data_IF_244173648340
#
_entry.id   IF_244173648340
#
_cell.length_a   1.000
_cell.length_b   1.000
_cell.length_c   1.000
_cell.angle_alpha   90.00
_cell.angle_beta   90.00
_cell.angle_gamma   90.00
#
_symmetry.space_group_name_H-M   'P 1'
#
loop_
_entity.id
_entity.type
_entity.pdbx_description
1 polymer ?
#
# COMPACT_ATOMS: atom_id res chain seq x y z
N UNK A 1 52.26 14.96 -64.75
CA UNK A 1 51.27 14.29 -63.04
C UNK A 1 51.01 15.12 -62.47
N UNK A 2 49.87 15.01 -62.42
CA UNK A 2 49.18 15.99 -61.59
C UNK A 2 48.95 15.92 -59.83
N UNK A 3 50.02 16.13 -59.48
CA UNK A 3 50.23 16.03 -57.94
C UNK A 3 49.00 16.53 -57.05
N UNK A 4 48.32 17.64 -57.95
CA UNK A 4 46.83 17.68 -56.91
C UNK A 4 45.79 17.11 -56.87
N UNK A 5 45.50 16.24 -58.01
CA UNK A 5 44.43 15.35 -58.43
C UNK A 5 44.64 14.27 -57.59
N UNK A 6 45.60 13.82 -56.62
CA UNK A 6 45.99 12.74 -56.07
C UNK A 6 46.34 13.40 -54.34
N UNK A 7 46.18 14.38 -53.96
CA UNK A 7 46.36 15.23 -53.10
C UNK A 7 45.18 15.73 -52.49
N UNK A 8 43.90 16.18 -53.21
CA UNK A 8 42.73 16.34 -52.49
C UNK A 8 42.47 14.96 -52.06
N UNK A 9 41.93 13.91 -52.73
CA UNK A 9 41.31 12.98 -52.23
C UNK A 9 41.73 12.07 -51.20
N UNK A 10 43.15 12.42 -50.86
CA UNK A 10 43.78 11.56 -49.62
C UNK A 10 43.59 12.72 -48.15
N UNK A 11 43.47 13.60 -48.39
CA UNK A 11 42.76 14.81 -47.55
C UNK A 11 41.66 14.91 -46.85
N UNK A 12 40.66 14.51 -47.76
CA UNK A 12 39.30 14.30 -47.31
C UNK A 12 38.89 13.16 -46.92
N UNK A 13 39.72 12.13 -47.65
CA UNK A 13 39.53 10.65 -46.73
C UNK A 13 40.15 10.88 -45.00
N UNK A 14 41.06 11.42 -44.94
CA UNK A 14 42.02 11.94 -43.37
C UNK A 14 41.06 12.87 -42.58
N UNK A 15 40.06 13.67 -43.44
CA UNK A 15 39.27 14.24 -42.68
C UNK A 15 38.15 13.36 -42.25
N UNK A 16 37.87 12.62 -43.29
CA UNK A 16 36.30 11.77 -42.84
C UNK A 16 37.29 10.94 -41.89
N UNK A 17 37.92 10.35 -41.83
CA UNK A 17 38.54 8.97 -40.88
C UNK A 17 38.84 9.89 -39.30
N UNK A 18 39.13 11.03 -39.18
CA UNK A 18 39.51 11.39 -38.16
C UNK A 18 37.51 12.29 -37.92
N UNK A 19 36.91 12.28 -38.39
CA UNK A 19 35.40 12.83 -38.13
C UNK A 19 34.80 11.66 -37.43
N UNK A 20 34.76 10.32 -38.44
CA UNK A 20 34.52 9.46 -38.22
C UNK A 20 34.34 8.90 -36.93
N UNK A 21 36.12 8.82 -36.47
CA UNK A 21 36.36 8.24 -35.01
C UNK A 21 36.01 9.48 -34.15
N UNK A 22 35.83 10.71 -34.13
CA UNK A 22 35.26 11.33 -33.20
C UNK A 22 33.78 11.26 -33.27
N UNK A 23 32.86 10.94 -34.19
CA UNK A 23 31.95 11.08 -33.45
C UNK A 23 31.03 9.56 -32.84
N UNK A 24 32.14 8.63 -33.63
CA UNK A 24 31.98 6.98 -32.93
C UNK A 24 32.30 7.38 -31.62
N UNK A 25 33.50 8.01 -30.81
CA UNK A 25 33.46 8.19 -29.84
C UNK A 25 32.50 8.97 -29.19
N UNK A 26 32.23 10.22 -29.12
CA UNK A 26 31.13 10.62 -28.21
C UNK A 26 30.20 10.01 -28.43
N UNK A 27 29.24 8.98 -29.04
CA UNK A 27 28.16 8.21 -28.84
C UNK A 27 28.50 7.02 -27.65
N UNK A 28 29.64 6.36 -28.17
CA UNK A 28 30.12 5.17 -27.17
C UNK A 28 30.30 5.93 -25.53
N UNK A 29 30.49 7.00 -25.26
CA UNK A 29 30.52 8.17 -24.43
C UNK A 29 28.78 7.59 -23.30
N UNK A 30 28.23 8.16 -24.25
CA UNK A 30 26.34 7.93 -24.13
C UNK A 30 26.17 6.83 -23.46
N UNK A 31 26.51 5.65 -24.10
CA UNK A 31 25.90 4.21 -24.04
C UNK A 31 26.72 3.77 -22.65
N UNK A 32 27.71 3.84 -22.42
CA UNK A 32 28.61 3.84 -21.08
C UNK A 32 27.77 4.64 -19.82
N UNK A 33 27.32 5.48 -19.96
CA UNK A 33 26.45 6.00 -18.84
C UNK A 33 25.07 5.49 -18.44
N UNK A 34 24.61 5.45 -19.55
CA UNK A 34 23.29 4.82 -19.58
C UNK A 34 23.53 3.37 -19.29
N UNK A 35 24.44 2.97 -19.24
CA UNK A 35 24.86 1.19 -18.63
C UNK A 35 24.95 1.40 -16.97
N UNK A 36 25.63 2.36 -16.99
CA UNK A 36 26.01 2.49 -15.64
C UNK A 36 24.64 2.97 -14.28
N UNK A 37 23.84 3.67 -15.35
CA UNK A 37 22.47 4.43 -14.66
C UNK A 37 21.95 3.06 -14.06
N UNK A 38 21.53 2.14 -15.47
CA UNK A 38 20.82 0.58 -15.47
C UNK A 38 21.08 -0.07 -14.25
N UNK A 39 22.64 -0.17 -14.30
CA UNK A 39 23.60 -0.83 -13.24
C UNK A 39 23.22 -0.55 -12.04
N UNK A 40 23.44 0.75 -11.56
CA UNK A 40 22.88 1.66 -9.78
C UNK A 40 21.06 1.03 -9.88
N UNK A 41 20.13 1.11 -11.12
CA UNK A 41 19.24 0.62 -10.32
C UNK A 41 18.34 -0.56 -10.35
N UNK A 42 19.57 -1.78 -11.05
CA UNK A 42 19.19 -3.12 -10.48
C UNK A 42 19.85 -3.41 -9.29
N UNK A 43 20.90 -2.79 -8.63
CA UNK A 43 21.84 -2.90 -7.64
C UNK A 43 20.40 -2.46 -6.60
N UNK A 44 20.07 -1.51 -6.71
CA UNK A 44 18.90 -0.52 -5.70
C UNK A 44 18.17 -1.80 -5.68
N UNK A 45 17.64 -2.03 -6.73
CA UNK A 45 15.94 -3.35 -6.88
C UNK A 45 16.76 -4.15 -5.99
N UNK A 46 17.67 -4.60 -5.92
CA UNK A 46 18.13 -6.33 -5.51
C UNK A 46 18.62 -5.66 -4.11
N UNK A 47 19.27 -4.94 -3.59
CA UNK A 47 18.77 -4.29 -2.19
C UNK A 47 17.34 -3.90 -1.37
N UNK A 48 16.42 -3.88 -1.98
CA UNK A 48 15.52 -3.48 -1.79
C UNK A 48 14.21 -4.55 -1.69
N UNK A 49 15.02 -6.02 -2.55
CA UNK A 49 14.24 -7.35 -2.58
C UNK A 49 14.46 -8.24 -1.20
N UNK A 50 16.08 -7.91 -1.36
CA UNK A 50 16.79 -8.28 0.12
C UNK A 50 16.30 -7.95 1.53
N UNK A 51 16.04 -6.40 1.47
CA UNK A 51 15.84 -6.22 2.72
C UNK A 51 14.28 -6.55 2.61
N UNK A 52 13.41 -6.88 1.98
CA UNK A 52 12.16 -7.14 1.93
C UNK A 52 12.44 -8.48 2.70
N UNK A 53 12.84 -9.27 1.69
CA UNK A 53 13.07 -11.02 2.15
C UNK A 53 13.18 -11.25 3.62
N UNK A 54 14.17 -10.08 3.91
CA UNK A 54 14.99 -10.11 5.46
C UNK A 54 13.81 -9.80 6.80
N UNK A 55 13.04 -8.92 5.93
CA UNK A 55 12.13 -8.91 6.88
C UNK A 55 11.20 -9.39 7.16
N UNK A 56 10.80 -10.63 5.74
CA UNK A 56 9.68 -11.42 5.68
C UNK A 56 10.00 -12.44 6.77
N UNK A 57 11.35 -12.71 6.93
CA UNK A 57 12.09 -13.78 7.64
C UNK A 57 12.43 -13.42 9.10
N UNK A 58 12.19 -12.38 9.44
CA UNK A 58 12.88 -11.91 10.79
C UNK A 58 10.90 -11.81 11.40
N UNK A 59 9.94 -11.42 10.24
CA UNK A 59 8.48 -11.51 10.97
C UNK A 59 8.16 -12.84 10.68
N UNK A 60 8.66 -14.11 9.94
CA UNK A 60 8.35 -15.44 10.43
C UNK A 60 8.80 -15.98 11.25
N UNK A 61 10.20 -15.55 11.97
CA UNK A 61 10.90 -15.69 13.13
C UNK A 61 10.31 -15.29 14.18
N UNK A 62 9.54 -13.95 14.43
CA UNK A 62 8.86 -13.50 15.53
C UNK A 62 7.62 -14.81 15.72
N UNK A 63 6.90 -14.55 14.65
CA UNK A 63 6.00 -15.40 14.70
C UNK A 63 5.99 -16.58 15.23
N UNK A 64 7.15 -17.55 14.56
CA UNK A 64 7.28 -18.77 15.05
C UNK A 64 7.82 -19.13 16.98
N UNK A 65 8.64 -18.18 16.51
CA UNK A 65 9.08 -17.70 18.66
C UNK A 65 7.62 -17.58 19.47
N UNK A 66 7.16 -16.49 18.93
CA UNK A 66 5.74 -16.35 19.80
C UNK A 66 4.86 -17.64 19.50
N UNK A 67 4.84 -18.55 18.25
CA UNK A 67 4.35 -19.84 18.63
C UNK A 67 5.26 -20.53 19.49
N UNK A 68 6.43 -20.89 20.26
CA UNK A 68 7.01 -21.66 20.84
C UNK A 68 7.27 -21.77 22.12
N UNK A 69 5.94 -20.86 22.54
CA UNK A 69 6.15 -20.37 24.04
C UNK A 69 4.13 -20.90 24.39
N UNK A 70 4.29 -22.44 24.08
CA UNK A 70 3.22 -23.28 24.51
C UNK A 70 3.47 -24.58 24.43
N UNK A 71 4.15 -25.22 25.61
CA UNK A 71 2.78 -26.26 25.80
C UNK A 71 2.91 -26.22 27.30
N UNK A 72 1.39 -25.74 27.98
CA UNK A 72 0.96 -26.60 28.70
C UNK A 72 -0.48 -26.52 28.25
N UNK A 73 -1.18 -28.00 28.38
CA UNK A 73 -2.36 -28.46 27.82
C UNK A 73 -3.07 -28.16 29.37
N UNK A 74 -3.52 -27.10 29.47
CA UNK A 74 -5.19 -26.49 30.26
C UNK A 74 -5.85 -26.60 29.59
N UNK A 75 -7.04 -26.87 29.54
CA UNK A 75 -8.01 -27.18 28.38
C UNK A 75 -8.39 -25.90 28.97
N UNK A 76 -8.88 -24.58 28.24
CA UNK A 76 -9.69 -23.36 27.70
C UNK A 76 -10.61 -23.46 27.01
N UNK A 77 -11.94 -24.33 27.27
CA UNK A 77 -13.29 -23.94 26.59
C UNK A 77 -12.78 -22.67 25.92
N UNK A 78 -12.87 -22.31 24.41
CA UNK A 78 -13.26 -21.10 24.02
C UNK A 78 -13.55 -19.83 24.71
N UNK A 79 -11.83 -19.40 24.94
CA UNK A 79 -11.97 -18.38 25.83
C UNK A 79 -12.26 -17.24 24.33
N UNK A 80 -13.52 -17.08 24.29
CA UNK A 80 -14.07 -15.98 23.74
C UNK A 80 -13.55 -14.84 24.25
N UNK A 81 -12.75 -13.99 23.18
CA UNK A 81 -12.34 -13.00 23.09
C UNK A 81 -13.51 -11.55 24.06
N UNK A 82 -12.86 -11.13 25.36
CA UNK A 82 -14.15 -10.14 26.00
C UNK A 82 -14.93 -9.48 25.08
N UNK A 83 -15.78 -10.02 25.40
CA UNK A 83 -17.03 -9.76 24.60
C UNK A 83 -17.59 -8.09 24.97
N UNK A 84 -16.58 -6.87 24.13
CA UNK A 84 -16.85 -5.66 24.53
C UNK A 84 -18.19 -5.19 24.51
N UNK A 85 -18.83 -4.92 25.16
CA UNK A 85 -20.29 -4.32 25.34
C UNK A 85 -20.25 -3.06 24.49
N UNK A 86 -21.14 -2.89 23.76
CA UNK A 86 -21.80 -1.89 23.25
C UNK A 86 -21.93 -0.68 24.54
N UNK A 87 -21.58 0.44 24.54
CA UNK A 87 -21.70 1.49 25.57
C UNK A 87 -22.32 2.58 24.52
N UNK A 88 -23.22 2.73 23.74
CA UNK A 88 -24.26 3.58 23.67
C UNK A 88 -24.25 4.76 24.10
N UNK A 89 -23.97 5.31 25.35
CA UNK A 89 -24.14 6.41 26.10
C UNK A 89 -22.82 7.30 25.92
N UNK A 90 -21.37 6.48 25.69
CA UNK A 90 -20.09 6.64 25.80
C UNK A 90 -20.05 7.38 24.35
N UNK A 91 -20.43 6.13 23.43
CA UNK A 91 -20.54 7.13 21.62
C UNK A 91 -21.14 8.05 21.47
N UNK A 92 -22.39 8.36 22.47
CA UNK A 92 -23.22 9.55 21.79
C UNK A 92 -22.62 10.56 22.16
N UNK A 93 -22.16 10.81 23.99
CA UNK A 93 -21.53 11.94 24.34
C UNK A 93 -20.48 12.11 23.34
N UNK A 94 -19.50 11.65 22.93
CA UNK A 94 -18.70 11.49 22.18
C UNK A 94 -18.72 12.21 21.08
N UNK A 95 -19.99 11.29 19.93
CA UNK A 95 -20.53 12.09 18.58
C UNK A 95 -21.09 13.17 18.60
N UNK A 96 -22.14 13.56 19.81
CA UNK A 96 -23.35 14.20 19.78
C UNK A 96 -24.61 13.52 19.02
N UNK A 97 -24.39 12.93 18.97
CA UNK A 97 -25.62 11.79 18.60
C UNK A 97 -26.11 10.52 18.30
N UNK A 98 -26.93 9.84 18.20
CA UNK A 98 -27.26 8.37 19.03
C UNK A 98 -26.25 7.66 17.72
N UNK A 99 -25.71 6.86 18.39
CA UNK A 99 -25.00 5.67 17.37
C UNK A 99 -25.43 4.67 18.11
N UNK A 100 -25.70 3.72 16.65
CA UNK A 100 -26.28 2.24 16.66
C UNK A 100 -25.19 1.14 16.99
N UNK A 101 -25.30 -0.10 17.33
CA UNK A 101 -24.24 -0.94 17.28
C UNK A 101 -24.01 -1.40 15.70
N UNK A 102 -23.13 -1.46 15.64
CA UNK A 102 -22.40 -2.16 14.33
C UNK A 102 -22.81 -1.44 13.35
N UNK A 103 -23.35 -0.51 13.43
CA UNK A 103 -23.37 0.89 12.18
C UNK A 103 -22.86 1.28 11.79
N UNK A 104 -21.96 0.79 10.40
CA UNK A 104 -20.73 0.98 9.77
C UNK A 104 -20.54 2.37 9.27
N UNK A 105 -21.87 3.50 9.05
CA UNK A 105 -21.84 4.86 8.99
C UNK A 105 -21.07 5.89 9.82
N UNK A 106 -21.05 4.88 10.91
CA UNK A 106 -19.76 5.68 11.97
C UNK A 106 -18.32 5.80 11.45
N UNK A 107 -18.07 4.73 10.53
CA UNK A 107 -16.59 5.13 9.73
C UNK A 107 -16.80 5.89 8.66
N UNK A 108 -15.66 6.91 8.63
CA UNK A 108 -15.97 8.04 7.70
C UNK A 108 -15.38 7.56 6.22
N UNK A 109 -16.13 7.97 5.43
CA UNK A 109 -15.97 7.82 3.68
C UNK A 109 -17.39 6.24 3.83
N UNK A 110 -17.55 5.61 4.90
CA UNK A 110 -18.79 4.93 4.70
C UNK A 110 -20.30 5.62 4.31
N UNK A 111 -20.89 5.93 3.53
CA UNK A 111 -22.21 6.20 3.67
C UNK A 111 -23.45 4.79 3.63
N UNK A 112 -24.76 5.01 3.59
CA UNK A 112 -25.95 4.40 3.51
C UNK A 112 -25.75 3.15 2.22
N UNK A 113 -24.93 3.48 1.27
CA UNK A 113 -24.83 2.90 0.14
C UNK A 113 -23.86 2.22 0.38
N UNK A 114 -23.05 2.09 0.55
CA UNK A 114 -21.55 1.57 0.89
C UNK A 114 -21.72 0.60 2.24
N UNK A 115 -22.46 1.00 3.14
CA UNK A 115 -23.39 -0.06 4.30
C UNK A 115 -23.76 -1.09 3.63
N UNK A 116 -24.86 -1.07 2.55
CA UNK A 116 -25.37 -1.95 2.18
C UNK A 116 -24.88 -3.09 1.44
N UNK A 117 -23.80 -2.73 0.18
CA UNK A 117 -22.84 -3.36 0.01
C UNK A 117 -22.30 -4.20 0.49
N UNK A 118 -21.51 -3.90 1.78
CA UNK A 118 -21.09 -4.39 2.63
C UNK A 118 -21.93 -5.29 3.95
N UNK A 119 -23.16 -4.81 3.82
CA UNK A 119 -24.57 -6.13 4.42
C UNK A 119 -24.39 -7.15 3.30
N UNK A 120 -24.72 -7.06 2.24
CA UNK A 120 -24.68 -7.55 1.32
C UNK A 120 -23.63 -8.92 1.22
N UNK A 121 -22.34 -8.14 1.05
CA UNK A 121 -21.16 -9.33 0.99
C UNK A 121 -20.91 -9.97 2.93
N UNK A 122 -21.76 -10.05 3.79
CA UNK A 122 -21.94 -10.91 4.71
C UNK A 122 -21.15 -9.61 5.62
N UNK A 123 -20.96 -8.66 5.85
CA UNK A 123 -19.87 -7.97 6.28
C UNK A 123 -21.03 -6.98 7.56
N UNK A 124 -21.35 -6.99 8.32
CA UNK A 124 -22.35 -6.56 8.67
C UNK A 124 -21.86 -6.15 10.74
N UNK A 125 -20.90 -6.06 10.99
CA UNK A 125 -20.36 -5.74 12.18
C UNK A 125 -19.14 -5.17 12.38
N UNK A 126 -18.71 -3.98 13.27
CA UNK A 126 -17.42 -3.44 13.12
C UNK A 126 -16.21 -4.65 13.09
N UNK A 127 -16.48 -5.52 13.99
CA UNK A 127 -15.29 -6.67 14.31
C UNK A 127 -14.90 -7.13 12.92
N UNK A 128 -15.83 -7.50 11.94
CA UNK A 128 -16.09 -8.08 10.73
C UNK A 128 -15.86 -7.29 9.74
N UNK A 129 -16.07 -6.18 9.74
CA UNK A 129 -14.90 -5.13 8.91
C UNK A 129 -13.94 -4.48 9.45
N UNK A 130 -13.68 -4.60 10.97
CA UNK A 130 -11.97 -4.74 11.22
C UNK A 130 -11.72 -5.64 10.67
N UNK A 131 -11.83 -7.01 10.98
CA UNK A 131 -11.05 -8.47 10.01
C UNK A 131 -10.59 -8.30 8.69
N UNK A 132 -11.71 -6.83 7.77
CA UNK A 132 -11.77 -7.15 6.24
C UNK A 132 -10.28 -6.28 5.56
N UNK A 133 -9.56 -7.28 4.95
CA UNK A 133 -8.20 -6.78 4.18
C UNK A 133 -8.72 -5.35 3.46
N UNK A 134 -8.14 -4.64 3.29
CA UNK A 134 -8.21 -3.47 2.66
C UNK A 134 -8.20 -3.72 1.30
N UNK A 135 -7.73 -4.97 0.05
CA UNK A 135 -8.23 -5.26 -0.94
C UNK A 135 -9.29 -5.84 -1.22
N UNK A 136 -10.29 -6.80 -0.20
CA UNK A 136 -11.67 -7.43 -0.02
C UNK A 136 -12.83 -6.04 -0.13
N UNK A 137 -12.39 -5.10 0.46
CA UNK A 137 -12.94 -3.64 1.07
C UNK A 137 -12.86 -3.21 -0.88
N UNK A 138 -11.85 -3.13 -1.45
CA UNK A 138 -12.22 -2.60 -2.47
C UNK A 138 -12.65 -3.61 -3.91
N UNK A 139 -12.14 -5.22 -3.65
CA UNK A 139 -13.77 -5.87 -4.45
C UNK A 139 -15.16 -5.63 -4.62
N UNK A 140 -15.69 -5.34 -3.21
CA UNK A 140 -16.66 -5.08 -2.74
C UNK A 140 -17.17 -3.56 -3.25
N UNK A 141 -15.94 -3.15 -3.65
CA UNK A 141 -16.60 -1.37 -3.93
C UNK A 141 -16.51 -1.29 -5.54
N UNK A 142 -15.82 -2.21 -6.06
CA UNK A 142 -15.24 -2.53 -7.29
C UNK A 142 -17.06 -2.97 -7.96
N UNK A 143 -17.33 -3.96 -7.34
CA UNK A 143 -18.42 -5.10 -7.68
C UNK A 143 -19.85 -4.33 -7.35
N UNK A 144 -19.85 -3.05 -6.67
CA UNK A 144 -20.75 -2.05 -6.87
C UNK A 144 -20.59 -0.68 -7.67
N UNK A 145 -19.57 -1.06 -8.95
CA UNK A 145 -19.73 -0.44 -9.98
C UNK A 145 -19.03 1.36 -10.02
N UNK A 146 -19.05 1.55 -10.65
CA UNK A 146 -18.20 2.94 -11.02
C UNK A 146 -18.08 4.34 -9.76
N UNK A 147 -19.18 4.49 -9.47
CA UNK A 147 -19.54 5.20 -8.33
C UNK A 147 -19.24 5.12 -7.34
N UNK A 148 -18.49 3.78 -6.92
CA UNK A 148 -18.10 3.61 -5.56
C UNK A 148 -16.47 3.87 -5.49
N UNK A 149 -16.06 3.86 -6.75
CA UNK A 149 -14.50 3.78 -7.32
C UNK A 149 -13.51 5.14 -6.41
N UNK A 150 -14.18 6.49 -6.38
CA UNK A 150 -13.65 7.52 -5.53
C UNK A 150 -13.54 7.22 -4.76
N UNK A 151 -14.34 6.32 -3.67
CA UNK A 151 -13.46 6.13 -2.12
C UNK A 151 -12.09 4.89 -1.89
N UNK A 152 -11.84 5.74 -0.85
CA UNK A 152 -10.73 4.69 -0.44
C UNK A 152 -10.95 4.55 0.65
N UNK A 153 -10.86 2.58 0.51
CA UNK A 153 -10.74 1.65 2.07
C UNK A 153 -9.73 1.76 3.10
N UNK A 154 -8.69 2.49 2.86
CA UNK A 154 -7.60 2.07 3.47
C UNK A 154 -7.95 2.43 5.31
N UNK A 155 -8.30 3.52 5.38
CA UNK A 155 -8.50 3.36 6.74
C UNK A 155 -9.78 2.91 7.39
N UNK A 156 -10.76 2.01 6.90
CA UNK A 156 -12.09 1.58 6.88
C UNK A 156 -11.77 0.60 8.77
N UNK A 157 -10.71 -0.29 8.01
CA UNK A 157 -11.22 -1.82 8.80
C UNK A 157 -10.06 -1.07 10.54
N UNK A 158 -9.59 0.25 10.46
CA UNK A 158 -8.90 0.12 11.89
C UNK A 158 -10.17 1.39 12.57
N UNK A 159 -10.66 2.45 11.69
CA UNK A 159 -11.49 3.00 11.99
C UNK A 159 -12.86 2.00 12.83
N UNK A 160 -13.55 1.09 12.14
CA UNK A 160 -14.14 -0.19 12.78
C UNK A 160 -13.52 -1.08 13.83
N UNK A 161 -11.93 -1.10 13.91
CA UNK A 161 -11.88 -1.43 15.17
C UNK A 161 -11.53 -0.75 16.14
N UNK A 162 -11.62 0.40 16.56
CA UNK A 162 -11.72 1.58 17.41
C UNK A 162 -13.38 1.34 17.94
N UNK A 163 -14.19 1.53 17.30
CA UNK A 163 -15.53 1.21 16.86
C UNK A 163 -16.26 0.32 17.70
N UNK A 164 -15.61 -0.98 17.52
CA UNK A 164 -15.63 -2.37 18.20
C UNK A 164 -14.95 -2.34 19.51
N UNK A 165 -14.00 -2.12 19.70
CA UNK A 165 -13.23 -1.60 21.10
C UNK A 165 -13.95 -0.59 22.12
N UNK A 166 -14.66 0.07 21.63
CA UNK A 166 -15.78 1.32 21.97
C UNK A 166 -14.45 2.61 22.56
N UNK A 167 -13.68 2.43 21.38
CA UNK A 167 -12.58 3.91 21.68
C UNK A 167 -13.40 4.83 21.18
N UNK A 168 -14.03 5.70 21.26
CA UNK A 168 -15.32 6.47 20.32
C UNK A 168 -13.76 7.75 20.82
N UNK A 169 -13.64 8.22 21.71
CA UNK A 169 -12.39 9.79 21.48
C UNK A 169 -11.74 8.91 20.67
N UNK A 170 -10.52 8.68 21.12
CA UNK A 170 -9.75 8.34 19.93
C UNK A 170 -10.28 7.92 18.59
N UNK A 171 -11.60 7.24 17.95
CA UNK A 171 -11.96 7.33 16.62
C UNK A 171 -12.32 8.29 16.22
N UNK A 172 -13.18 9.59 16.96
CA UNK A 172 -13.39 10.89 16.19
C UNK A 172 -12.24 11.91 16.07
N UNK A 173 -11.00 11.55 17.37
CA UNK A 173 -10.00 12.34 17.41
C UNK A 173 -9.27 11.88 15.97
N UNK A 174 -9.16 11.00 16.02
CA UNK A 174 -8.72 10.47 14.06
C UNK A 174 -9.46 11.16 12.79
N UNK A 175 -10.89 10.72 12.83
CA UNK A 175 -11.52 11.74 12.00
C UNK A 175 -11.08 12.49 11.63
N UNK A 176 -11.66 13.32 13.09
CA UNK A 176 -10.88 14.81 13.08
C UNK A 176 -9.79 15.32 12.35
N UNK A 177 -8.63 14.51 12.52
CA UNK A 177 -7.54 14.70 11.51
C UNK A 177 -7.47 14.59 10.38
N UNK A 178 -8.25 13.36 9.68
CA UNK A 178 -8.19 12.69 8.31
C UNK A 178 -9.14 14.01 7.39
N UNK A 179 -8.37 13.95 5.94
CA UNK A 179 -9.06 14.77 4.92
C UNK A 179 -9.95 13.55 4.32
N UNK A 180 -11.40 13.37 4.85
CA UNK A 180 -12.52 12.65 3.89
C UNK A 180 -12.46 10.90 4.08
N UNK A 181 -10.88 10.31 5.22
CA UNK A 181 -10.59 9.23 5.37
C UNK A 181 -9.64 9.02 4.97
N UNK A 182 -9.08 10.02 4.60
CA UNK A 182 -6.91 9.82 3.96
C UNK A 182 -6.37 10.18 5.32
N UNK A 183 -5.06 10.03 5.25
CA UNK A 183 -4.34 10.44 5.70
C UNK A 183 -3.89 10.98 4.74
#
# INVERSE_FOLDING_TARGET
MNIPCILIPALVGLICGILGYLLGKMNSKGDDSLALSLQADLDACKANTRNLTAKIASLEADLAAKAKIAPSVQSFAANAAPTIVFDAVLAANVFGKKVKENDLKIVEGIGPKIEELYHNAGIKTWLALSETPTHKSQEILDAGGENFAIHNPGTWAKQALLAYQGKWQELKDWQDSLDGGKE
#
